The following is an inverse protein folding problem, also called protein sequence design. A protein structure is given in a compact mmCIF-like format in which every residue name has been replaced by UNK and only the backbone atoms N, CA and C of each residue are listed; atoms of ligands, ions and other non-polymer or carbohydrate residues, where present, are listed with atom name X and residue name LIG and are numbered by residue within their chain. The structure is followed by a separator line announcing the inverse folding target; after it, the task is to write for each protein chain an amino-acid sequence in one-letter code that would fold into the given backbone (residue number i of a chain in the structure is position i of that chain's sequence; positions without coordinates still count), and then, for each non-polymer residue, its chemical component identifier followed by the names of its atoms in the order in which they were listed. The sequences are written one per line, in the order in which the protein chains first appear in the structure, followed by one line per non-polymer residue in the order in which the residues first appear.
data_IF_344435400423
#
_entry.id   IF_344435400423
#
_cell.length_a   1.000
_cell.length_b   1.000
_cell.length_c   1.000
_cell.angle_alpha   90.00
_cell.angle_beta   90.00
_cell.angle_gamma   90.00
#
_symmetry.space_group_name_H-M   'P 1'
#
loop_
_entity.id
_entity.type
_entity.pdbx_description
1 polymer ?
#
# COMPACT_ATOMS: atom_id res chain seq x y z
N UNK A 1 -6.04 -13.91 -5.02
CA UNK A 1 -4.75 -13.72 -4.22
C UNK A 1 -5.38 -13.37 -2.61
N UNK A 2 -5.29 -14.36 -1.64
CA UNK A 2 -6.80 -13.80 -0.62
C UNK A 2 -5.26 -13.44 0.31
N UNK A 3 -6.01 -12.54 1.12
CA UNK A 3 -4.99 -11.47 2.50
C UNK A 3 -6.26 -12.36 3.41
N UNK A 4 -5.42 -11.70 4.84
CA UNK A 4 -6.07 -11.64 5.99
C UNK A 4 -5.65 -10.44 6.56
N UNK A 5 -6.79 -9.66 7.26
CA UNK A 5 -6.83 -8.61 8.02
C UNK A 5 -6.86 -8.13 9.66
N UNK A 6 -5.98 -7.86 9.76
CA UNK A 6 -5.81 -8.03 11.34
C UNK A 6 -5.97 -6.78 12.18
N UNK A 7 -6.85 -5.72 11.17
CA UNK A 7 -7.30 -4.30 11.66
C UNK A 7 -6.31 -3.38 11.62
N UNK A 8 -4.83 -3.96 11.26
CA UNK A 8 -3.81 -2.73 11.19
C UNK A 8 -3.10 -3.00 9.78
N UNK A 9 -2.88 -4.38 9.45
CA UNK A 9 -2.14 -4.48 7.86
C UNK A 9 -2.76 -5.65 7.92
N UNK A 10 -2.56 -6.08 6.56
CA UNK A 10 -3.05 -7.13 5.67
C UNK A 10 -1.86 -8.05 5.17
N UNK A 11 -1.96 -9.32 5.43
CA UNK A 11 -0.87 -10.29 5.22
C UNK A 11 -1.46 -11.40 4.24
N UNK A 12 -0.59 -11.11 3.05
CA UNK A 12 -0.90 -12.01 1.73
C UNK A 12 0.31 -13.32 1.84
N UNK A 13 0.19 -14.58 1.37
CA UNK A 13 0.11 -15.44 1.36
C UNK A 13 1.57 -15.64 0.56
N UNK A 14 2.53 -16.64 0.43
CA UNK A 14 4.04 -16.73 -0.26
C UNK A 14 3.92 -16.15 -1.66
N UNK A 15 3.08 -16.43 -1.93
CA UNK A 15 2.93 -16.76 -3.89
C UNK A 15 2.66 -15.16 -4.07
N UNK A 16 2.16 -14.16 -3.28
CA UNK A 16 2.18 -12.70 -3.72
C UNK A 16 3.10 -11.85 -3.04
N UNK A 17 3.99 -12.66 -3.25
CA UNK A 17 5.59 -12.00 -3.23
C UNK A 17 6.10 -11.65 -4.34
N UNK A 18 5.82 -11.82 -5.19
CA UNK A 18 5.89 -11.34 -6.84
C UNK A 18 5.12 -9.54 -6.68
N UNK A 19 4.65 -9.51 -5.89
CA UNK A 19 4.02 -7.91 -6.09
C UNK A 19 5.04 -7.08 -5.30
N UNK A 20 5.70 -7.12 -4.20
CA UNK A 20 6.98 -7.20 -3.82
C UNK A 20 8.01 -6.69 -4.76
N UNK A 21 8.29 -8.04 -5.27
CA UNK A 21 9.32 -7.92 -6.07
C UNK A 21 9.57 -7.34 -7.26
N UNK A 22 8.45 -7.20 -7.99
CA UNK A 22 7.97 -6.56 -9.12
C UNK A 22 7.98 -5.00 -9.39
N UNK A 23 7.10 -4.92 -7.86
CA UNK A 23 6.20 -3.84 -8.24
C UNK A 23 6.14 -2.69 -6.52
N UNK A 24 7.18 -3.21 -5.88
CA UNK A 24 7.21 -2.77 -4.51
C UNK A 24 6.50 -2.97 -3.25
N UNK A 25 5.46 -3.84 -3.38
CA UNK A 25 4.04 -3.35 -2.45
C UNK A 25 4.42 -3.80 -1.44
N UNK A 26 4.36 -3.57 0.15
CA UNK A 26 4.91 -4.17 0.90
C UNK A 26 5.67 -4.42 1.51
N UNK A 27 5.77 -5.32 2.74
CA UNK A 27 7.09 -6.12 2.98
C UNK A 27 6.97 -7.70 3.52
N UNK A 28 8.33 -8.08 3.05
CA UNK A 28 8.01 -9.30 3.29
C UNK A 28 8.43 -9.50 4.68
N UNK A 29 8.08 -10.56 5.43
CA UNK A 29 7.80 -10.67 6.89
C UNK A 29 8.97 -12.19 6.85
N UNK A 30 9.38 -12.82 8.11
CA UNK A 30 10.31 -13.30 7.96
C UNK A 30 9.69 -15.08 7.85
N UNK A 31 8.95 -15.15 8.08
CA UNK A 31 8.09 -16.43 7.59
C UNK A 31 7.54 -16.39 5.70
N UNK A 32 7.64 -15.66 4.89
CA UNK A 32 7.84 -15.43 3.76
C UNK A 32 6.55 -14.90 3.21
N UNK A 33 5.52 -14.45 4.03
CA UNK A 33 4.35 -14.15 3.74
C UNK A 33 4.77 -12.43 3.29
N UNK A 34 3.52 -11.66 2.77
CA UNK A 34 3.60 -10.19 2.62
C UNK A 34 2.34 -9.70 3.42
N UNK A 35 3.38 -8.50 3.99
CA UNK A 35 2.83 -7.41 4.74
C UNK A 35 2.51 -6.24 4.19
N UNK A 36 1.57 -5.93 4.21
CA UNK A 36 1.00 -4.92 3.55
C UNK A 36 0.30 -3.57 4.32
N UNK A 37 0.35 -2.58 3.96
CA UNK A 37 -0.05 -1.45 4.49
C UNK A 37 -1.78 -1.07 3.94
N UNK A 38 -2.76 -1.17 4.79
CA UNK A 38 -3.91 -0.83 4.25
C UNK A 38 -4.67 0.02 3.05
N UNK A 39 -3.33 0.92 2.86
CA UNK A 39 -3.72 1.74 1.32
C UNK A 39 -3.16 1.28 0.05
N UNK A 40 -1.88 -0.03 0.09
CA UNK A 40 -1.67 -0.81 -0.62
C UNK A 40 -2.44 -1.68 -0.89
N UNK A 41 -3.43 -2.36 0.42
CA UNK A 41 -4.40 -3.77 0.16
C UNK A 41 -5.23 -2.85 -0.82
N UNK A 42 -6.17 -1.63 -0.32
CA UNK A 42 -7.26 -0.97 -1.10
C UNK A 42 -6.95 -0.95 -2.17
N UNK A 43 -5.38 -0.19 -3.01
CA UNK A 43 -5.49 -0.32 -4.22
C UNK A 43 -4.80 -1.55 -4.99
N UNK A 44 -4.62 -2.40 -4.61
CA UNK A 44 -4.67 -3.90 -5.26
C UNK A 44 -6.18 -4.12 -5.12
N UNK A 45 -6.62 -4.49 -4.26
CA UNK A 45 -8.36 -4.87 -4.52
C UNK A 45 -9.22 -4.17 -5.55
N UNK A 46 -9.08 -3.05 -5.43
CA UNK A 46 -9.51 -2.06 -6.50
C UNK A 46 -9.17 -2.32 -7.54
N UNK A 47 -7.93 -2.60 -8.22
CA UNK A 47 -7.33 -3.25 -9.09
C UNK A 47 -7.39 -5.05 -9.68
N UNK A 48 -8.66 -5.51 -8.92
CA UNK A 48 -8.64 -6.48 -8.71
C UNK A 48 -7.42 -8.18 -8.54
N UNK A 49 -6.41 -7.58 -7.99
CA UNK A 49 -5.13 -8.30 -7.42
C UNK A 49 -5.08 -8.96 -6.00
N UNK A 50 -6.31 -8.55 -5.37
CA UNK A 50 -5.63 -8.87 -4.10
C UNK A 50 -7.22 -9.57 -3.27
N UNK A 51 -7.64 -10.02 -2.82
CA UNK A 51 -8.82 -10.09 -2.01
C UNK A 51 -8.58 -10.33 -0.42
N UNK A 52 -9.70 -10.04 0.23
CA UNK A 52 -9.94 -10.12 1.73
C UNK A 52 -11.35 -10.64 1.93
N UNK A 53 -10.97 -11.99 2.13
CA UNK A 53 -12.72 -12.51 3.07
C UNK A 53 -13.06 -11.88 3.69
N UNK A 54 -14.62 -11.43 3.72
CA UNK A 54 -15.66 -11.06 4.09
C UNK A 54 -15.17 -9.65 4.29
N UNK A 55 -14.21 -8.72 3.65
CA UNK A 55 -14.02 -7.30 3.18
C UNK A 55 -14.66 -7.24 1.34
N UNK A 56 -15.34 -6.56 1.72
CA UNK A 56 -15.29 -5.35 0.01
C UNK A 56 -14.37 -4.19 0.08
N UNK A 57 -13.93 -3.50 -0.88
CA UNK A 57 -13.47 -2.39 -0.98
C UNK A 57 -13.86 -1.52 -0.35
N UNK A 58 -15.19 -1.27 -0.53
CA UNK A 58 -16.14 -0.08 0.66
C UNK A 58 -16.21 -0.67 1.94
N UNK A 59 -16.06 -2.04 2.55
CA UNK A 59 -16.59 -2.33 3.80
C UNK A 59 -14.45 -1.88 4.51
N UNK A 60 -13.57 -2.23 3.40
CA UNK A 60 -12.07 -2.00 4.29
C UNK A 60 -11.90 -0.61 3.94
N UNK A 61 -12.13 0.48 3.16
CA UNK A 61 -12.66 1.77 3.45
C UNK A 61 -13.35 2.12 4.04
N UNK A 62 -14.74 1.83 4.56
CA UNK A 62 -15.10 2.16 5.43
C UNK A 62 -14.08 1.98 6.91
N UNK A 63 -13.65 1.56 7.36
CA UNK A 63 -12.92 1.10 8.02
C UNK A 63 -11.59 1.67 8.63
N UNK A 64 -10.68 1.66 7.16
CA UNK A 64 -9.79 2.42 7.23
C UNK A 64 -10.02 4.13 7.69
N UNK A 65 -10.95 4.47 7.23
CA UNK A 65 -11.30 5.86 6.98
C UNK A 65 -11.53 6.36 8.47
N UNK A 66 -12.04 5.69 9.22
CA UNK A 66 -11.93 6.25 10.88
C UNK A 66 -10.56 6.56 11.38
N UNK A 67 -9.52 6.24 11.19
CA UNK A 67 -8.26 7.50 11.18
C UNK A 67 -8.16 8.82 9.97
N UNK A 68 -7.98 9.86 11.39
CA UNK A 68 -7.92 10.89 10.64
C UNK A 68 -6.87 10.65 9.72
N UNK A 69 -7.00 11.46 8.54
CA UNK A 69 -5.84 11.68 7.25
C UNK A 69 -6.00 10.71 6.40
N UNK A 70 -6.40 9.21 7.12
CA UNK A 70 -6.60 8.46 5.74
C UNK A 70 -6.81 8.22 4.84
N UNK A 71 -8.04 8.89 3.97
CA UNK A 71 -8.48 9.13 3.02
C UNK A 71 -7.65 10.04 2.38
N UNK A 72 -6.98 10.61 2.88
CA UNK A 72 -6.38 12.18 2.04
C UNK A 72 -5.01 11.20 1.44
N UNK A 73 -4.10 10.51 2.48
CA UNK A 73 -3.08 9.57 2.37
C UNK A 73 -3.24 8.54 0.79
N UNK A 74 -4.84 8.18 1.31
CA UNK A 74 -5.16 6.88 0.27
C UNK A 74 -5.11 7.29 -1.16
N UNK A 75 -5.76 8.82 -0.97
CA UNK A 75 -5.86 9.35 -2.30
C UNK A 75 -4.47 9.82 -2.94
N UNK A 76 -3.80 10.59 -2.53
CA UNK A 76 -2.42 10.37 -2.42
C UNK A 76 -1.92 9.18 -3.07
N UNK A 77 -1.95 8.22 -2.64
CA UNK A 77 -0.82 6.84 -2.45
C UNK A 77 -1.79 6.16 -4.19
N UNK A 78 -2.58 6.47 -4.36
CA UNK A 78 -3.60 5.84 -5.58
C UNK A 78 -2.81 6.90 -6.60
N UNK A 79 -2.94 8.21 -6.45
CA UNK A 79 -2.80 8.90 -7.26
C UNK A 79 -1.34 8.60 -8.36
N UNK A 80 -0.10 8.18 -7.27
CA UNK A 80 1.35 8.07 -7.23
C UNK A 80 1.58 7.05 -7.93
N UNK A 81 0.43 5.59 -7.59
CA UNK A 81 0.93 4.80 -8.13
C UNK A 81 0.32 4.54 -9.62
N UNK A 82 -1.04 5.51 -9.60
CA UNK A 82 -1.57 5.20 -11.56
C UNK A 82 -0.43 5.75 -12.02
N UNK A 83 0.33 7.49 -11.59
CA UNK A 83 1.63 7.13 -12.39
C UNK A 83 2.69 6.56 -12.68
N UNK A 84 2.68 5.50 -12.13
CA UNK A 84 2.84 4.42 -12.25
C UNK A 84 4.64 4.23 -11.63
N UNK A 85 5.18 5.29 -10.41
CA UNK A 85 5.92 5.36 -9.93
C UNK A 85 5.74 4.10 -8.44
N UNK A 86 6.71 3.72 -7.87
CA UNK A 86 6.74 2.83 -7.07
C UNK A 86 6.60 3.52 -6.07
N UNK A 87 5.90 3.28 -5.11
CA UNK A 87 5.89 4.39 -3.79
C UNK A 87 5.32 3.25 -2.69
N UNK A 88 6.80 3.60 -1.35
CA UNK A 88 6.13 2.84 0.03
C UNK A 88 5.82 4.06 0.69
N UNK A 89 4.91 2.95 1.85
CA UNK A 89 4.44 3.83 3.35
C UNK A 89 4.68 3.78 4.47
N UNK A 90 5.42 4.96 5.33
CA UNK A 90 5.29 4.64 6.68
C UNK A 90 4.04 5.34 6.98
N UNK A 91 4.54 5.58 8.68
CA UNK A 91 3.16 6.03 9.49
C UNK A 91 2.63 7.71 8.90
N UNK A 92 3.85 8.72 8.19
CA UNK A 92 3.51 9.89 7.74
C UNK A 92 4.18 10.13 6.66
N UNK A 93 4.65 9.08 6.41
CA UNK A 93 5.75 9.64 4.60
C UNK A 93 5.51 8.50 3.89
N UNK A 94 5.81 9.05 2.59
CA UNK A 94 5.80 8.21 1.66
C UNK A 94 7.21 8.57 0.90
N UNK A 95 7.68 7.20 0.42
CA UNK A 95 8.78 7.27 -0.52
C UNK A 95 8.83 6.83 -1.86
N UNK A 96 9.36 7.47 -2.64
CA UNK A 96 8.57 7.58 -4.05
C UNK A 96 10.17 6.72 -4.73
N UNK A 97 9.77 5.88 -5.66
CA UNK A 97 10.71 5.41 -6.37
C UNK A 97 10.32 5.96 -8.00
N UNK A 98 11.37 5.79 -8.54
CA UNK A 98 11.27 6.01 -10.37
C UNK A 98 11.11 4.96 -10.83
N UNK A 99 10.09 5.01 -12.08
CA UNK A 99 9.35 3.71 -12.67
C UNK A 99 10.65 2.78 -13.12
N UNK A 100 10.46 1.96 -12.09
CA UNK A 100 11.24 0.03 -12.54
C UNK A 100 12.19 0.10 -11.97
N UNK A 101 12.17 0.96 -10.64
CA UNK A 101 12.65 0.94 -8.84
C UNK A 101 12.35 0.22 -8.44
N UNK A 102 12.58 -0.49 -7.18
CA UNK A 102 12.43 -0.67 -6.24
C UNK A 102 12.83 -0.58 -4.83
N UNK A 103 11.69 -0.71 -3.85
CA UNK A 103 12.45 -0.65 -2.63
C UNK A 103 13.72 -2.29 -2.38
N UNK A 104 15.03 -1.48 -1.78
CA UNK A 104 16.01 -2.63 -2.08
C UNK A 104 16.95 -2.75 -3.11
N UNK A 105 16.61 -2.15 -4.39
CA UNK A 105 17.11 -2.31 -5.44
C UNK A 105 17.27 -1.23 -5.99
N UNK A 106 16.79 -0.07 -5.66
CA UNK A 106 17.51 1.48 -6.17
C UNK A 106 16.94 2.30 -4.93
N UNK A 107 17.59 3.75 -5.10
CA UNK A 107 17.23 4.84 -4.01
C UNK A 107 16.16 5.47 -4.37
N UNK A 108 15.80 5.84 -2.79
CA UNK A 108 14.39 6.93 -3.66
C UNK A 108 14.78 8.38 -3.49
N UNK A 109 13.95 8.81 -4.93
CA UNK A 109 14.19 10.02 -5.06
C UNK A 109 13.47 11.04 -4.56
N UNK A 110 12.92 10.74 -3.38
CA UNK A 110 11.70 11.77 -3.47
C UNK A 110 11.10 11.02 -2.16
N UNK A 111 11.26 11.77 -0.75
CA UNK A 111 10.47 11.25 0.26
C UNK A 111 9.28 12.50 0.23
N UNK A 112 8.18 12.09 0.56
CA UNK A 112 6.83 12.67 0.19
C UNK A 112 6.21 12.72 2.11
N UNK A 113 6.00 13.98 2.65
CA UNK A 113 4.91 13.38 3.65
C UNK A 113 3.74 14.49 3.88
N UNK A 114 2.84 14.18 3.91
CA UNK A 114 1.45 14.42 3.58
C UNK A 114 1.11 15.07 5.23
N UNK A 115 0.85 16.25 4.93
CA UNK A 115 0.80 17.16 6.36
C UNK A 115 -1.07 17.24 6.55
N UNK A 116 -1.49 17.00 7.54
CA UNK A 116 -2.44 17.65 7.56
C UNK A 116 -3.45 18.77 7.77
N UNK A 117 -2.18 19.82 8.14
CA UNK A 117 -2.86 20.96 7.50
C UNK A 117 -2.78 21.61 5.92
N UNK A 118 -2.31 20.50 5.61
CA UNK A 118 -2.34 20.71 3.88
C UNK A 118 -3.76 20.36 3.23
N UNK A 119 -4.20 21.83 2.71
CA UNK A 119 -5.53 21.60 2.28
C UNK A 119 -5.41 21.44 0.36
N UNK A 120 -5.57 20.64 0.23
CA UNK A 120 -6.31 19.76 -1.25
C UNK A 120 -7.74 20.40 -1.97
#
# INVERSE_FOLDING_TARGET
MKAKFDGKYCYAPKEAISLYEQNGYGRKEKDGTLRLDTKEALYLIARGKLEIPGYTFDKLLSECAKTPGFLRNFIVYRDIRERGYVITTGPQDFRIFPRGQRPGKGNSRYLMRVLSELHF
#
